data_IF_719617190488
#
_entry.id   IF_719617190488
#
_cell.length_a   1.000
_cell.length_b   1.000
_cell.length_c   1.000
_cell.angle_alpha   90.00
_cell.angle_beta   90.00
_cell.angle_gamma   90.00
#
_symmetry.space_group_name_H-M   'P 1'
#
loop_
_entity.id
_entity.type
_entity.pdbx_description
1 polymer ?
#
# COMPACT_ATOMS: atom_id res chain seq x y z
N UNK A 1 -47.21 28.10 69.17
CA UNK A 1 -47.40 26.85 68.39
C UNK A 1 -46.06 27.64 67.32
N UNK A 2 -45.17 27.16 67.66
CA UNK A 2 -43.66 27.54 66.79
C UNK A 2 -43.19 26.06 66.16
N UNK A 3 -43.30 24.91 65.38
CA UNK A 3 -42.55 23.86 64.23
C UNK A 3 -41.51 24.76 64.22
N UNK A 4 -40.22 24.61 64.92
CA UNK A 4 -38.97 24.46 64.34
C UNK A 4 -38.30 23.17 63.44
N UNK A 5 -38.71 23.60 62.13
CA UNK A 5 -38.02 22.23 61.58
C UNK A 5 -36.37 22.71 61.46
N UNK A 6 -35.47 21.45 62.09
CA UNK A 6 -34.17 21.37 62.22
C UNK A 6 -33.64 21.34 60.63
N UNK A 7 -32.12 21.94 60.54
CA UNK A 7 -31.76 21.81 59.11
C UNK A 7 -31.51 20.44 59.15
N UNK A 8 -32.10 19.86 58.16
CA UNK A 8 -31.92 18.34 57.09
C UNK A 8 -30.51 18.52 56.44
N UNK A 9 -29.18 18.29 57.78
CA UNK A 9 -28.01 17.99 56.99
C UNK A 9 -28.25 16.89 55.77
N UNK A 10 -27.91 17.12 54.95
CA UNK A 10 -27.65 16.08 53.71
C UNK A 10 -26.36 15.49 53.82
N UNK A 11 -26.04 15.30 54.76
CA UNK A 11 -24.58 14.44 55.08
C UNK A 11 -24.68 13.02 53.98
N UNK A 12 -24.30 13.16 52.76
CA UNK A 12 -23.80 12.38 51.76
C UNK A 12 -23.15 10.83 52.69
N UNK A 13 -24.35 9.90 53.16
CA UNK A 13 -23.66 8.60 53.35
C UNK A 13 -22.58 8.09 52.65
N UNK A 14 -21.11 8.22 53.59
CA UNK A 14 -20.37 7.09 53.26
C UNK A 14 -20.60 5.43 52.23
N UNK A 15 -21.60 5.49 52.89
CA UNK A 15 -22.02 3.96 51.88
C UNK A 15 -22.83 4.83 50.74
N UNK A 16 -23.18 5.90 49.99
CA UNK A 16 -23.98 6.45 48.79
C UNK A 16 -22.15 6.75 48.17
N UNK A 17 -21.84 7.38 48.32
CA UNK A 17 -20.25 7.23 47.64
C UNK A 17 -19.88 6.43 47.54
N UNK A 18 -19.57 4.96 48.47
CA UNK A 18 -19.03 3.80 48.12
C UNK A 18 -19.74 3.68 46.44
N UNK A 19 -21.32 3.48 46.79
CA UNK A 19 -21.86 3.20 45.72
C UNK A 19 -21.74 3.94 44.21
N UNK A 20 -21.20 5.25 44.73
CA UNK A 20 -21.15 5.84 43.48
C UNK A 20 -19.79 6.16 42.93
N UNK A 21 -19.26 5.98 43.75
CA UNK A 21 -17.62 5.46 42.89
C UNK A 21 -17.86 3.80 42.42
N UNK A 22 -17.94 3.25 42.76
CA UNK A 22 -18.37 1.94 42.29
C UNK A 22 -18.85 1.69 40.74
N UNK A 23 -20.34 2.18 40.93
CA UNK A 23 -21.09 2.56 39.54
C UNK A 23 -20.21 3.60 38.54
N UNK A 24 -19.49 4.64 38.49
CA UNK A 24 -18.54 5.61 38.14
C UNK A 24 -17.44 4.69 37.62
N UNK A 25 -16.78 3.97 38.46
CA UNK A 25 -15.77 2.54 38.07
C UNK A 25 -16.33 1.78 37.20
N UNK A 26 -17.11 0.89 36.96
CA UNK A 26 -17.47 0.17 35.95
C UNK A 26 -18.20 1.11 34.29
N UNK A 27 -19.05 2.23 34.71
CA UNK A 27 -19.38 2.95 33.43
C UNK A 27 -17.89 3.51 32.94
N UNK A 28 -16.58 3.72 33.59
CA UNK A 28 -15.59 4.35 33.15
C UNK A 28 -14.86 3.10 32.54
N UNK A 29 -14.76 2.16 33.41
CA UNK A 29 -14.18 0.75 32.28
C UNK A 29 -14.63 0.24 31.20
N UNK A 30 -16.29 0.20 31.59
CA UNK A 30 -17.53 0.07 29.80
C UNK A 30 -16.87 1.15 29.48
N UNK A 31 -16.87 2.45 29.41
CA UNK A 31 -16.59 3.68 28.30
C UNK A 31 -14.89 3.37 28.04
N UNK A 32 -13.90 3.12 28.38
CA UNK A 32 -12.57 3.57 27.96
C UNK A 32 -12.66 1.64 27.34
N UNK A 33 -13.19 0.74 26.89
CA UNK A 33 -13.29 -0.27 26.53
C UNK A 33 -14.00 -0.59 25.25
N UNK A 34 -15.19 0.69 25.09
CA UNK A 34 -15.86 0.82 24.16
C UNK A 34 -15.25 1.71 23.12
N UNK A 35 -14.52 2.79 23.47
CA UNK A 35 -13.82 3.86 23.02
C UNK A 35 -12.44 3.26 22.31
N UNK A 36 -11.65 2.61 22.92
CA UNK A 36 -10.50 1.91 22.69
C UNK A 36 -10.99 0.86 21.47
N UNK A 37 -12.00 0.64 21.41
CA UNK A 37 -12.69 -0.18 20.25
C UNK A 37 -12.85 0.20 19.43
N UNK A 38 -14.10 1.73 19.55
CA UNK A 38 -14.21 2.42 18.12
C UNK A 38 -13.43 2.63 17.30
N UNK A 39 -12.11 3.30 18.36
CA UNK A 39 -10.69 4.29 17.74
C UNK A 39 -10.10 2.97 16.98
N UNK A 40 -9.63 2.06 17.14
CA UNK A 40 -9.30 0.75 16.90
C UNK A 40 -10.06 0.66 15.19
N UNK A 41 -11.34 0.63 15.21
CA UNK A 41 -12.00 0.59 14.08
C UNK A 41 -11.87 1.49 12.98
N UNK A 42 -11.58 2.68 13.67
CA UNK A 42 -11.52 3.68 12.53
C UNK A 42 -9.99 3.82 12.13
N UNK A 43 -9.21 3.21 13.11
CA UNK A 43 -7.40 3.49 12.40
C UNK A 43 -7.86 1.95 11.12
N UNK A 44 -8.08 1.06 11.41
CA UNK A 44 -7.99 -0.02 10.34
C UNK A 44 -8.62 0.53 9.11
N UNK A 45 -10.04 1.06 9.41
CA UNK A 45 -10.63 1.59 8.14
C UNK A 45 -10.15 2.93 7.61
N UNK A 46 -9.37 3.38 8.19
CA UNK A 46 -8.36 4.32 7.66
C UNK A 46 -7.52 3.76 6.94
N UNK A 47 -6.16 3.12 7.38
CA UNK A 47 -4.96 2.24 7.13
C UNK A 47 -5.59 1.57 6.02
N UNK A 48 -6.82 0.83 5.30
CA UNK A 48 -6.89 0.35 4.33
C UNK A 48 -7.54 1.43 3.29
N UNK A 49 -8.71 2.43 4.21
CA UNK A 49 -8.46 3.42 2.83
C UNK A 49 -7.47 4.42 2.10
N UNK A 50 -6.52 4.58 2.72
CA UNK A 50 -5.18 4.92 2.46
C UNK A 50 -4.69 4.24 1.74
N UNK A 51 -4.56 2.46 1.93
CA UNK A 51 -3.67 1.72 1.03
C UNK A 51 -4.50 1.40 -0.62
N UNK A 52 -5.56 1.43 -0.41
CA UNK A 52 -6.79 1.18 -1.42
C UNK A 52 -6.90 2.74 -2.31
N UNK A 53 -6.44 3.54 -1.63
CA UNK A 53 -6.20 4.99 -2.56
C UNK A 53 -4.84 4.66 -2.89
N UNK A 54 -4.08 4.74 -2.28
CA UNK A 54 -2.25 4.60 -2.80
C UNK A 54 -2.33 3.71 -3.72
N UNK A 55 -2.50 2.82 -3.63
CA UNK A 55 -2.23 1.75 -5.02
C UNK A 55 -2.96 2.00 -6.15
N UNK A 56 -4.52 2.58 -5.98
CA UNK A 56 -5.09 2.91 -6.99
C UNK A 56 -4.39 3.85 -8.14
N UNK A 57 -3.63 4.91 -7.35
CA UNK A 57 -2.73 5.94 -7.91
C UNK A 57 -1.23 4.99 -8.51
N UNK A 58 -0.91 4.33 -7.92
CA UNK A 58 -0.12 3.42 -8.72
C UNK A 58 -0.42 2.47 -9.71
N UNK A 59 -1.58 2.02 -9.54
CA UNK A 59 -2.12 0.78 -10.39
C UNK A 59 -2.56 1.74 -11.88
N UNK A 60 -3.05 2.95 -11.44
CA UNK A 60 -3.72 3.99 -12.55
C UNK A 60 -2.53 4.61 -13.45
N UNK A 61 -1.04 4.84 -12.66
CA UNK A 61 -0.01 5.08 -13.58
C UNK A 61 0.62 4.02 -14.29
N UNK A 62 0.60 2.74 -13.66
CA UNK A 62 0.76 1.53 -14.33
C UNK A 62 0.09 1.31 -15.72
N UNK A 63 -1.39 1.25 -15.46
CA UNK A 63 -2.24 1.66 -16.85
C UNK A 63 -1.85 1.97 -17.66
N UNK A 64 -1.75 3.45 -17.54
CA UNK A 64 -1.37 4.52 -18.34
C UNK A 64 -0.80 3.72 -19.04
N UNK A 65 0.87 3.67 -18.37
CA UNK A 65 2.26 3.31 -18.90
C UNK A 65 1.97 2.15 -19.91
N UNK A 66 0.95 1.23 -19.78
CA UNK A 66 0.43 -0.09 -19.91
C UNK A 66 -0.06 0.45 -21.46
N UNK A 67 -0.85 1.36 -21.32
CA UNK A 67 -2.00 1.34 -22.51
C UNK A 67 -0.66 2.44 -23.53
N UNK A 68 0.34 2.64 -23.23
CA UNK A 68 1.30 3.72 -23.81
C UNK A 68 2.39 2.64 -24.59
N UNK A 69 1.97 1.76 -23.90
CA UNK A 69 3.85 1.00 -24.22
C UNK A 69 3.54 0.89 -25.69
N UNK A 70 4.72 0.92 -26.60
CA UNK A 70 5.34 0.58 -27.88
C UNK A 70 5.15 -1.14 -28.19
N UNK A 71 4.29 -1.41 -29.04
CA UNK A 71 4.33 -3.13 -29.38
C UNK A 71 4.28 -3.18 -30.63
N UNK A 72 5.69 -2.48 -31.05
CA UNK A 72 5.94 -2.60 -32.42
C UNK A 72 6.28 -4.51 -33.07
N UNK A 73 5.33 -4.75 -33.82
CA UNK A 73 5.83 -6.17 -34.77
C UNK A 73 5.85 -6.87 -34.12
N UNK A 74 6.76 -7.79 -33.22
CA UNK A 74 7.26 -8.32 -32.46
C UNK A 74 6.24 -8.85 -31.21
N UNK A 75 5.07 -8.38 -31.17
CA UNK A 75 3.79 -8.09 -30.47
C UNK A 75 3.71 -9.94 -29.67
N UNK A 76 4.22 -10.84 -30.38
CA UNK A 76 3.52 -12.49 -30.09
C UNK A 76 5.46 -12.70 -29.01
N UNK A 77 6.12 -12.26 -28.81
CA UNK A 77 7.11 -13.51 -28.50
C UNK A 77 8.03 -12.37 -27.19
N UNK A 78 7.56 -11.22 -26.61
CA UNK A 78 8.71 -10.84 -25.26
C UNK A 78 7.46 -10.27 -24.22
N UNK A 79 6.77 -11.73 -23.54
CA UNK A 79 6.22 -11.55 -22.34
C UNK A 79 6.96 -10.49 -21.07
N UNK A 80 6.14 -9.49 -20.53
CA UNK A 80 6.28 -8.54 -19.58
C UNK A 80 7.19 -9.54 -18.63
N UNK A 81 6.43 -10.70 -17.94
CA UNK A 81 6.66 -11.64 -17.30
C UNK A 81 6.10 -12.80 -17.76
N UNK A 82 7.09 -13.76 -18.44
CA UNK A 82 6.22 -15.38 -18.41
C UNK A 82 6.30 -16.15 -17.29
N UNK A 83 6.34 -16.14 -16.10
CA UNK A 83 5.62 -15.75 -15.00
C UNK A 83 5.73 -15.03 -14.18
N UNK A 84 5.36 -15.24 -12.53
CA UNK A 84 5.22 -13.87 -11.98
C UNK A 84 6.54 -13.23 -11.41
N UNK A 85 6.72 -12.18 -11.22
CA UNK A 85 7.92 -11.62 -11.74
C UNK A 85 7.74 -10.22 -10.72
N UNK A 86 9.11 -9.53 -9.80
CA UNK A 86 8.62 -8.58 -9.24
C UNK A 86 9.55 -7.07 -9.49
N UNK A 87 10.14 -7.53 -10.74
CA UNK A 87 10.73 -6.33 -11.68
C UNK A 87 10.48 -6.86 -13.36
N UNK A 88 10.02 -5.51 -13.59
CA UNK A 88 9.85 -5.69 -15.56
C UNK A 88 9.82 -4.45 -16.13
N UNK A 89 9.96 -4.35 -16.87
CA UNK A 89 10.15 -3.02 -17.79
C UNK A 89 9.06 -2.85 -18.69
N UNK A 90 8.91 -1.53 -19.07
CA UNK A 90 7.89 -0.91 -19.87
C UNK A 90 8.83 0.24 -21.11
N UNK A 91 8.73 -0.13 -21.97
CA UNK A 91 9.00 1.00 -23.29
C UNK A 91 7.96 1.44 -23.87
N UNK A 92 8.18 3.25 -23.80
CA UNK A 92 7.14 3.88 -24.47
C UNK A 92 7.85 5.08 -25.31
N UNK A 93 6.93 5.12 -26.64
CA UNK A 93 7.63 6.36 -27.11
C UNK A 93 7.29 7.64 -26.80
N UNK A 94 8.15 8.90 -27.13
CA UNK A 94 8.12 10.02 -25.94
C UNK A 94 8.45 10.84 -27.57
N UNK A 95 7.84 12.29 -27.56
CA UNK A 95 8.39 13.29 -27.99
C UNK A 95 9.93 13.81 -27.28
N UNK A 96 10.89 14.16 -28.28
CA UNK A 96 11.84 14.96 -27.67
C UNK A 96 12.33 15.82 -29.00
N UNK A 97 12.64 17.24 -28.14
CA UNK A 97 12.95 17.92 -29.36
C UNK A 97 13.19 17.99 -30.68
N UNK A 98 11.46 18.05 -31.26
CA UNK A 98 11.57 18.03 -32.70
C UNK A 98 11.60 16.46 -33.20
N UNK A 99 12.11 15.50 -32.36
CA UNK A 99 12.09 13.53 -32.82
C UNK A 99 11.30 12.87 -32.00
N UNK A 100 11.77 11.52 -32.20
CA UNK A 100 10.87 10.16 -31.23
C UNK A 100 12.50 9.97 -30.36
N UNK A 101 12.00 10.13 -29.25
CA UNK A 101 12.76 8.80 -28.01
C UNK A 101 12.33 7.67 -27.44
N UNK A 102 12.98 7.36 -26.58
CA UNK A 102 12.39 5.86 -26.00
C UNK A 102 12.33 6.19 -24.19
N UNK A 103 11.66 5.78 -23.83
CA UNK A 103 11.36 5.98 -22.43
C UNK A 103 11.23 4.62 -21.65
N UNK A 104 12.11 4.56 -20.84
CA UNK A 104 11.85 3.00 -20.33
C UNK A 104 11.57 3.19 -18.66
N UNK A 105 10.40 2.61 -18.36
CA UNK A 105 10.29 2.55 -17.27
C UNK A 105 10.23 1.28 -16.17
N UNK A 106 10.79 1.09 -15.66
CA UNK A 106 11.32 -0.25 -14.70
C UNK A 106 10.24 -0.14 -13.49
N UNK A 107 9.73 -0.95 -13.28
CA UNK A 107 8.73 -1.01 -12.14
C UNK A 107 9.78 -2.28 -11.23
N UNK A 108 10.44 -2.22 -9.60
CA UNK A 108 10.55 -2.75 -8.80
C UNK A 108 10.01 -3.50 -7.90
N UNK A 109 9.87 -4.32 -7.19
CA UNK A 109 9.94 -4.30 -5.03
C UNK A 109 11.75 -4.72 -5.08
N UNK A 110 11.68 -3.41 -4.31
CA UNK A 110 13.16 -3.44 -3.66
C UNK A 110 12.88 -3.38 -2.21
N UNK A 111 14.10 -4.00 -1.33
CA UNK A 111 14.12 -3.90 -0.28
C UNK A 111 14.70 -2.75 0.45
N UNK A 112 13.87 -1.79 1.51
CA UNK A 112 14.22 -0.56 2.06
C UNK A 112 14.65 -0.84 3.32
N UNK A 113 15.40 -0.45 3.73
CA UNK A 113 15.61 0.32 5.44
C UNK A 113 14.66 0.56 6.39
N UNK A 114 14.02 0.04 7.39
CA UNK A 114 13.34 0.52 8.08
C UNK A 114 13.83 1.92 8.76
N UNK A 115 13.12 3.17 8.58
CA UNK A 115 13.84 4.66 9.31
C UNK A 115 13.59 3.86 10.98
N UNK A 116 14.65 4.63 11.19
CA UNK A 116 14.68 4.37 12.78
C UNK A 116 13.58 4.91 13.66
N UNK A 117 12.83 5.85 13.43
CA UNK A 117 11.56 6.30 13.93
C UNK A 117 10.40 5.36 14.07
N UNK A 118 10.48 4.12 12.81
CA UNK A 118 9.39 3.32 12.83
C UNK A 118 9.75 2.04 13.11
N UNK A 119 11.20 1.68 13.26
CA UNK A 119 10.83 0.64 14.13
C UNK A 119 10.39 -0.24 14.98
N UNK A 120 9.76 0.37 16.16
CA UNK A 120 9.03 -0.09 17.37
C UNK A 120 7.37 -0.49 16.87
N UNK A 121 7.52 -0.15 15.34
CA UNK A 121 5.91 -0.30 14.55
C UNK A 121 5.97 -1.53 13.75
N UNK A 122 7.26 -1.89 13.09
CA UNK A 122 7.62 -3.18 12.26
C UNK A 122 7.45 -4.34 13.26
N UNK A 123 7.24 -4.35 14.46
CA UNK A 123 7.52 -5.18 15.74
C UNK A 123 6.15 -5.58 16.35
N UNK A 124 6.26 -7.48 15.87
CA UNK A 124 4.79 -7.63 16.13
C UNK A 124 5.01 -7.39 18.18
N UNK A 125 3.69 -7.00 18.61
CA UNK A 125 3.74 -6.48 19.59
C UNK A 125 3.59 -8.31 20.78
N UNK A 126 3.08 -9.12 19.96
CA UNK A 126 2.75 -10.34 20.23
C UNK A 126 4.46 -11.69 20.48
N UNK A 127 5.04 -10.86 19.30
CA UNK A 127 6.41 -11.79 19.65
C UNK A 127 7.66 -11.36 20.17
N UNK A 128 7.72 -9.69 19.78
CA UNK A 128 8.23 -8.92 19.85
C UNK A 128 9.58 -8.84 18.60
N UNK A 129 9.32 -9.76 17.19
CA UNK A 129 9.94 -10.10 15.93
C UNK A 129 9.44 -9.29 14.99
N UNK A 130 10.29 -8.46 14.39
CA UNK A 130 10.03 -7.39 13.07
C UNK A 130 9.58 -8.54 12.29
N UNK A 131 8.14 -7.51 11.49
CA UNK A 131 7.80 -9.05 10.28
C UNK A 131 8.46 -9.23 9.65
N UNK A 132 8.17 -10.59 9.16
CA UNK A 132 8.76 -10.85 8.23
C UNK A 132 8.11 -11.14 6.80
N UNK A 133 8.10 -10.78 6.13
CA UNK A 133 7.44 -10.95 4.68
C UNK A 133 7.97 -11.93 4.14
N UNK A 134 9.09 -12.73 4.32
CA UNK A 134 9.37 -13.91 3.59
C UNK A 134 8.53 -15.23 4.41
N UNK A 135 7.48 -15.29 5.20
CA UNK A 135 7.60 -16.41 5.70
C UNK A 135 6.39 -17.64 4.60
N UNK A 136 6.45 -17.22 3.77
CA UNK A 136 5.34 -18.36 2.74
C UNK A 136 6.04 -18.35 1.06
N UNK A 137 7.09 -18.48 1.11
CA UNK A 137 7.81 -19.15 -0.05
C UNK A 137 7.92 -20.90 -0.59
N UNK A 138 6.29 -20.63 -0.98
CA UNK A 138 6.34 -21.80 -2.02
C UNK A 138 5.08 -21.73 -2.81
N UNK A 139 4.24 -20.56 -2.76
CA UNK A 139 3.14 -20.56 -4.11
C UNK A 139 3.20 -19.92 -5.29
N UNK A 140 3.52 -20.12 -6.27
CA UNK A 140 3.24 -19.93 -7.86
C UNK A 140 2.24 -18.94 -8.28
N UNK A 141 1.25 -19.06 -6.61
CA UNK A 141 -0.25 -18.50 -7.92
C UNK A 141 0.05 -17.51 -7.20
N UNK A 142 -0.42 -16.37 -8.22
CA UNK A 142 -0.62 -14.89 -7.99
C UNK A 142 -1.36 -14.26 -7.77
N UNK A 143 -2.82 -15.61 -7.65
CA UNK A 143 -4.01 -14.88 -6.74
C UNK A 143 -4.13 -14.55 -5.56
N UNK A 144 -3.14 -15.53 -4.99
CA UNK A 144 -2.89 -15.70 -3.10
C UNK A 144 -2.66 -14.20 -2.80
N UNK A 145 -3.36 -14.03 -1.56
CA UNK A 145 -2.86 -12.71 -1.05
C UNK A 145 -1.56 -12.62 -0.31
N UNK A 146 -0.71 -11.43 -0.49
CA UNK A 146 0.72 -11.24 -0.27
C UNK A 146 1.55 -12.44 -1.14
N UNK A 147 1.77 -12.87 -1.92
CA UNK A 147 2.15 -13.31 -2.83
C UNK A 147 3.48 -12.84 -3.62
N UNK A 148 2.82 -11.11 -3.95
CA UNK A 148 4.41 -9.91 -4.29
C UNK A 148 4.84 -9.81 -2.73
N UNK A 149 4.23 -9.69 -2.04
CA UNK A 149 4.97 -9.10 -0.97
C UNK A 149 6.24 -10.49 -0.34
N UNK A 150 5.85 -11.54 -0.27
CA UNK A 150 6.44 -12.63 -0.48
C UNK A 150 8.07 -12.66 -1.25
N UNK A 151 7.09 -12.40 -2.16
CA UNK A 151 8.57 -12.52 -3.77
C UNK A 151 9.39 -11.57 -3.39
N UNK A 152 9.13 -10.73 -2.64
CA UNK A 152 9.68 -9.73 -2.38
C UNK A 152 11.20 -9.97 -1.63
N UNK A 153 11.40 -10.87 -0.78
CA UNK A 153 12.28 -11.77 -0.22
C UNK A 153 12.58 -10.89 0.98
N UNK A 154 12.27 -9.72 1.49
CA UNK A 154 12.37 -9.09 2.54
C UNK A 154 12.80 -9.32 4.08
N UNK A 155 14.01 -9.12 4.20
CA UNK A 155 14.37 -9.90 5.82
C UNK A 155 14.07 -8.39 6.76
N UNK A 156 13.73 -9.00 7.84
CA UNK A 156 13.60 -8.02 9.51
C UNK A 156 13.81 -6.57 9.02
N UNK A 157 15.12 -5.87 9.14
CA UNK A 157 15.02 -4.57 9.63
C UNK A 157 14.82 -3.99 7.98
N UNK A 158 14.33 -4.77 6.95
CA UNK A 158 13.71 -3.81 5.83
C UNK A 158 12.15 -4.62 5.66
N UNK A 159 11.99 -3.59 4.66
CA UNK A 159 10.06 -3.86 4.19
C UNK A 159 10.22 -3.53 2.44
N UNK A 160 9.55 -3.99 1.91
CA UNK A 160 9.23 -4.13 0.24
C UNK A 160 8.52 -2.84 0.20
N UNK A 161 9.56 -1.98 -0.82
CA UNK A 161 8.69 -0.64 -1.50
C UNK A 161 8.78 -0.93 -3.28
N UNK A 162 7.48 -0.50 -3.84
CA UNK A 162 7.74 -0.24 -4.99
C UNK A 162 8.71 0.53 -5.15
N UNK A 163 9.55 0.44 -6.44
CA UNK A 163 10.06 1.53 -6.98
C UNK A 163 9.76 1.53 -8.28
N UNK A 164 9.56 2.98 -8.60
CA UNK A 164 9.32 3.34 -10.58
C UNK A 164 10.96 3.94 -10.75
N UNK A 165 11.68 3.47 -11.68
CA UNK A 165 12.75 4.03 -12.00
C UNK A 165 12.58 4.49 -13.98
N UNK A 166 12.67 6.17 -14.12
CA UNK A 166 12.31 6.71 -15.46
C UNK A 166 14.20 6.64 -16.04
N UNK A 167 14.05 6.39 -17.28
CA UNK A 167 15.21 6.81 -17.70
C UNK A 167 14.75 6.79 -19.23
N UNK A 168 14.88 8.12 -19.47
CA UNK A 168 14.67 9.35 -20.56
C UNK A 168 15.46 9.68 -21.00
N UNK A 169 15.56 10.18 -22.52
CA UNK A 169 16.14 10.83 -23.32
C UNK A 169 16.34 12.18 -23.05
N UNK A 170 17.26 13.50 -23.17
CA UNK A 170 17.23 14.70 -22.40
C UNK A 170 15.92 15.38 -23.09
N UNK A 171 15.29 16.55 -22.17
CA UNK A 171 14.60 16.99 -23.04
C UNK A 171 13.25 16.46 -22.87
N UNK A 172 13.19 15.13 -22.84
CA UNK A 172 11.53 14.90 -22.49
C UNK A 172 11.30 14.86 -21.45
N UNK A 173 9.75 14.98 -21.44
CA UNK A 173 8.33 14.83 -20.37
C UNK A 173 8.36 13.76 -19.91
N UNK A 174 8.69 14.10 -18.28
CA UNK A 174 8.12 12.47 -17.76
C UNK A 174 7.27 12.22 -17.01
N UNK A 175 6.64 11.22 -17.36
CA UNK A 175 5.02 11.00 -17.04
C UNK A 175 5.35 11.19 -15.43
N UNK A 176 4.24 12.07 -14.79
CA UNK A 176 3.59 12.50 -13.49
C UNK A 176 3.05 11.07 -13.31
N UNK A 177 4.29 10.37 -11.76
CA UNK A 177 4.09 9.54 -10.87
C UNK A 177 3.50 10.38 -9.16
N UNK A 178 2.82 9.52 -8.83
CA UNK A 178 2.94 9.64 -7.55
C UNK A 178 4.11 10.04 -6.46
N UNK A 179 4.47 10.60 -5.92
CA UNK A 179 5.96 10.86 -5.22
C UNK A 179 6.93 10.67 -6.14
N UNK A 180 7.15 11.50 -6.87
CA UNK A 180 8.38 11.20 -7.72
C UNK A 180 9.43 12.54 -7.00
N UNK A 181 10.57 11.67 -6.66
CA UNK A 181 11.97 12.66 -6.39
C UNK A 181 13.02 12.25 -7.40
N UNK A 182 12.87 13.46 -8.27
CA UNK A 182 14.02 13.25 -9.73
C UNK A 182 13.36 12.11 -10.51
N UNK A 183 13.83 11.31 -11.22
CA UNK A 183 13.97 10.38 -11.89
C UNK A 183 13.61 8.92 -11.41
N UNK A 184 12.94 8.99 -9.91
CA UNK A 184 12.37 7.63 -8.82
C UNK A 184 11.27 8.13 -7.92
N UNK A 185 10.06 6.89 -8.53
CA UNK A 185 8.73 7.12 -7.27
C UNK A 185 9.43 6.32 -6.68
N UNK A 186 8.81 6.41 -5.73
CA UNK A 186 8.63 5.05 -4.35
C UNK A 186 7.46 4.78 -3.47
N UNK A 187 6.73 3.84 -3.49
CA UNK A 187 5.55 3.24 -2.92
C UNK A 187 5.88 2.35 -1.53
N UNK A 188 5.29 2.29 -0.54
CA UNK A 188 5.18 3.45 0.48
C UNK A 188 6.85 4.52 0.51
N UNK A 189 6.49 5.56 0.53
CA UNK A 189 8.10 6.15 1.39
C UNK A 189 7.58 6.68 2.60
N UNK A 190 8.00 5.34 3.49
CA UNK A 190 8.44 5.69 5.18
C UNK A 190 8.92 6.51 5.41
N UNK A 191 9.77 7.35 4.72
CA UNK A 191 10.44 8.25 5.29
C UNK A 191 10.02 10.16 5.16
N UNK A 192 8.83 9.85 4.28
CA UNK A 192 8.42 11.17 4.24
C UNK A 192 7.26 10.60 5.55
N UNK A 193 6.51 9.78 5.92
CA UNK A 193 5.54 9.36 6.69
C UNK A 193 5.55 9.25 8.04
N UNK A 194 5.25 9.67 8.72
CA UNK A 194 5.57 10.35 10.23
C UNK A 194 4.32 9.53 11.22
N UNK A 195 3.52 8.54 10.83
CA UNK A 195 2.43 7.46 11.60
C UNK A 195 2.22 6.57 10.86
N UNK A 196 2.41 5.30 11.79
CA UNK A 196 2.42 4.15 11.33
C UNK A 196 0.45 3.57 11.03
N UNK A 197 0.15 3.93 12.05
CA UNK A 197 -1.42 4.05 12.39
C UNK A 197 -2.49 4.05 11.62
N UNK A 198 -2.09 4.55 10.40
CA UNK A 198 -2.87 5.24 8.84
C UNK A 198 -2.24 5.04 7.60
N UNK A 199 -1.12 4.39 7.67
CA UNK A 199 -0.16 4.27 6.49
C UNK A 199 0.13 2.93 6.46
N UNK A 200 0.40 2.87 4.82
CA UNK A 200 1.17 1.78 4.09
C UNK A 200 2.28 1.51 4.60
N UNK A 201 2.68 0.40 5.49
CA UNK A 201 4.15 0.01 5.79
C UNK A 201 4.76 -0.73 5.03
N UNK A 202 4.01 -1.01 3.52
CA UNK A 202 4.79 -1.93 2.95
C UNK A 202 4.19 -2.36 1.37
N UNK A 203 4.76 -2.33 0.07
CA UNK A 203 4.19 -2.68 -0.64
C UNK A 203 4.82 -3.32 -1.72
N UNK A 204 4.76 -4.28 -2.80
CA UNK A 204 5.08 -4.75 -3.25
C UNK A 204 4.36 -4.73 -5.19
N UNK A 205 5.32 -5.40 -6.24
CA UNK A 205 4.40 -5.29 -7.40
C UNK A 205 4.86 -6.51 -7.91
N UNK A 206 3.97 -7.22 -8.42
CA UNK A 206 4.10 -8.13 -9.20
C UNK A 206 3.15 -7.80 -10.72
N UNK A 207 4.32 -9.24 -11.49
CA UNK A 207 3.54 -8.85 -13.31
C UNK A 207 3.56 -10.50 -13.70
N UNK A 208 2.71 -10.58 -14.42
CA UNK A 208 2.52 -12.17 -14.54
C UNK A 208 1.43 -11.99 -16.63
N UNK A 209 2.15 -12.67 -17.44
CA UNK A 209 2.18 -12.40 -18.47
C UNK A 209 1.12 -13.72 -18.92
N UNK A 210 -0.14 -13.94 -19.10
CA UNK A 210 -0.96 -15.11 -19.38
C UNK A 210 -1.19 -15.27 -21.04
N UNK A 211 -0.97 -16.08 -21.62
CA UNK A 211 -0.91 -16.43 -23.17
C UNK A 211 -2.22 -17.06 -22.94
N UNK A 212 -3.76 -16.51 -23.67
CA UNK A 212 -4.67 -17.21 -24.02
C UNK A 212 -4.39 -17.90 -25.44
N UNK A 213 -5.54 -19.18 -25.34
CA UNK A 213 -5.37 -20.01 -26.51
C UNK A 213 -5.74 -19.65 -27.91
N UNK A 214 -5.25 -18.26 -28.03
CA UNK A 214 -5.63 -17.83 -29.25
C UNK A 214 -4.42 -16.53 -29.85
N UNK A 215 -3.06 -16.71 -28.65
CA UNK A 215 -2.28 -15.81 -29.11
C UNK A 215 -2.51 -14.28 -28.71
N UNK A 216 -3.51 -13.58 -28.56
CA UNK A 216 -4.06 -12.38 -27.61
C UNK A 216 -3.97 -12.70 -26.23
N UNK A 217 -2.48 -12.77 -25.94
CA UNK A 217 -2.49 -12.84 -24.55
C UNK A 217 -2.76 -11.57 -23.69
N UNK A 218 -3.19 -11.51 -22.31
CA UNK A 218 -3.25 -10.32 -21.28
C UNK A 218 -1.90 -10.29 -19.83
N UNK A 219 -1.54 -9.59 -20.15
CA UNK A 219 -0.16 -8.54 -18.88
C UNK A 219 -1.58 -8.56 -17.62
N UNK A 220 -1.19 -9.19 -16.59
CA UNK A 220 -1.85 -9.31 -15.20
C UNK A 220 -0.77 -8.53 -14.46
N UNK A 221 -0.83 -7.12 -14.07
CA UNK A 221 0.11 -6.98 -13.07
C UNK A 221 -0.81 -6.52 -11.50
N UNK A 222 -0.16 -6.55 -10.56
CA UNK A 222 -0.98 -7.15 -9.27
C UNK A 222 -0.05 -5.76 -8.24
N UNK A 223 -0.69 -5.14 -7.46
CA UNK A 223 0.25 -4.13 -6.16
C UNK A 223 -0.38 -5.10 -5.32
N UNK A 224 0.33 -5.29 -4.45
CA UNK A 224 0.34 -5.84 -2.75
C UNK A 224 0.87 -4.47 -1.97
N UNK A 225 -0.52 -3.66 -0.75
CA UNK A 225 0.05 -3.29 0.24
C UNK A 225 0.06 -4.16 1.74
N UNK A 226 0.85 -3.76 2.40
CA UNK A 226 0.32 -3.87 3.95
C UNK A 226 0.53 -2.91 4.88
N UNK A 227 -0.33 -2.91 5.63
CA UNK A 227 -1.16 -1.79 6.68
C UNK A 227 -0.53 -2.58 8.30
N UNK A 228 -0.72 -2.08 9.27
CA UNK A 228 -0.78 -2.71 10.37
C UNK A 228 -2.31 -2.40 11.04
N UNK A 229 -3.12 -3.41 11.74
CA UNK A 229 -4.30 -3.00 11.75
C UNK A 229 -4.25 -3.06 13.38
N UNK A 230 -5.38 -2.67 13.75
CA UNK A 230 -5.18 -1.89 15.49
C UNK A 230 -4.75 -2.56 16.57
N UNK A 231 -5.23 -4.09 15.67
CA UNK A 231 -4.50 -5.38 17.02
C UNK A 231 -3.11 -5.28 16.65
N UNK A 232 -2.43 -4.68 16.38
CA UNK A 232 -1.00 -4.91 15.71
C UNK A 232 -0.86 -6.13 15.09
N UNK A 233 -1.85 -6.51 13.98
CA UNK A 233 -1.39 -7.96 13.06
C UNK A 233 -0.85 -7.16 11.72
N UNK A 234 -0.44 -7.46 10.83
CA UNK A 234 -0.07 -7.54 9.12
C UNK A 234 -1.46 -7.84 8.44
N UNK A 235 -1.83 -6.79 7.98
CA UNK A 235 -2.96 -7.03 6.87
C UNK A 235 -2.69 -6.47 5.78
N UNK A 236 -2.92 -7.54 4.49
CA UNK A 236 -2.54 -7.32 3.27
C UNK A 236 -3.65 -6.61 2.18
N UNK A 237 -3.76 -6.11 1.73
CA UNK A 237 -4.56 -5.22 0.19
C UNK A 237 -4.00 -6.07 -1.15
N UNK A 238 -4.68 -6.02 -1.75
CA UNK A 238 -4.25 -6.99 -3.36
C UNK A 238 -5.54 -5.29 -4.04
N UNK A 239 -4.13 -5.27 -5.32
CA UNK A 239 -5.13 -4.63 -6.19
C UNK A 239 -4.73 -5.10 -7.46
N UNK A 240 -5.20 -5.63 -8.72
CA UNK A 240 -4.89 -6.08 -9.95
C UNK A 240 -5.48 -5.75 -11.16
N UNK A 241 -4.65 -5.62 -12.44
CA UNK A 241 -5.60 -4.87 -13.55
C UNK A 241 -4.76 -6.01 -14.78
N UNK A 242 -5.76 -6.19 -15.41
CA UNK A 242 -5.54 -6.76 -16.43
C UNK A 242 -5.30 -6.08 -17.50
N UNK A 243 -4.37 -6.24 -18.35
CA UNK A 243 -4.40 -5.61 -19.59
C UNK A 243 -4.32 -6.33 -20.96
N UNK A 244 -5.23 -6.23 -21.70
CA UNK A 244 -5.17 -6.99 -22.86
C UNK A 244 -4.13 -6.68 -23.94
N UNK A 245 -3.26 -7.45 -24.56
CA UNK A 245 -2.19 -7.37 -25.40
C UNK A 245 -2.49 -6.64 -26.54
N UNK A 246 -4.02 -7.07 -27.36
CA UNK A 246 -4.60 -6.30 -28.35
C UNK A 246 -4.30 -4.75 -28.33
N UNK A 247 -3.50 -4.76 -29.46
CA UNK A 247 -3.44 -2.73 -29.62
C UNK A 247 -4.18 -2.04 -28.82
N UNK A 248 -3.64 -1.55 -27.85
CA UNK A 248 -3.79 -0.54 -26.95
C UNK A 248 -2.81 0.45 -26.93
N UNK A 249 -3.77 1.67 -27.98
CA UNK A 249 -2.87 2.68 -29.00
C UNK A 249 -1.84 2.35 -29.88
N UNK A 250 -2.76 2.89 -31.14
CA UNK A 250 -1.36 2.93 -32.19
C UNK A 250 -1.52 4.05 -31.88
N UNK A 251 0.11 4.32 -31.75
CA UNK A 251 0.82 5.58 -31.84
C UNK A 251 0.17 7.17 -31.71
N UNK A 252 -0.23 7.22 -30.47
CA UNK A 252 -0.68 8.51 -29.76
C UNK A 252 0.64 9.57 -29.22
N UNK A 253 1.46 9.83 -29.80
CA UNK A 253 2.16 10.49 -29.40
C UNK A 253 2.18 11.73 -29.01
N UNK A 254 1.82 11.30 -27.51
CA UNK A 254 1.41 12.72 -26.68
C UNK A 254 2.16 13.74 -26.78
N UNK A 255 0.89 15.06 -27.26
CA UNK A 255 2.31 16.59 -27.00
C UNK A 255 2.99 16.60 -25.95
N UNK A 256 3.93 17.61 -26.32
CA UNK A 256 4.41 18.20 -25.24
C UNK A 256 3.83 19.49 -24.55
N UNK A 257 3.75 19.19 -23.53
CA UNK A 257 2.63 20.34 -22.81
C UNK A 257 4.12 20.96 -21.78
#
# INVERSE_FOLDING_TARGET
MKKVFGPRESGTSLVELIIAVSIMGIIALGAATFFKRMETADYEARAKTTAISEMSLVLNSMERDFKLRDITAQATKDPICPGLCKDFFIDRRVKVGGGEGNLKIHYRTVCSGIPGSMTGKFTDPMSLKTFDFTAAGSTTDSAAPGACLRMSGCKGNTYPQVRVDLAAPGGASLPNYPRISGNTALFPDLKATTSASSSVIAAAVCAESKMGAGMIGSDRVTIESAFINAQGKLRVEKREISIPRSNVAKIQILPAN
#
